data_IF_075623954428
#
_entry.id   IF_075623954428
#
_cell.length_a   1.000
_cell.length_b   1.000
_cell.length_c   1.000
_cell.angle_alpha   90.00
_cell.angle_beta   90.00
_cell.angle_gamma   90.00
#
_symmetry.space_group_name_H-M   'P 1'
#
loop_
_entity.id
_entity.type
_entity.pdbx_description
1 polymer ?
#
# COMPACT_ATOMS: atom_id res chain seq x y z
N UNK A 1 2.82 64.60 3.89
CA UNK A 1 1.14 63.71 4.58
C UNK A 1 1.40 62.24 4.12
N UNK A 2 1.44 61.65 4.90
CA UNK A 2 2.09 60.06 4.74
C UNK A 2 1.13 59.40 4.34
N UNK A 3 1.13 58.39 3.23
CA UNK A 3 1.03 56.76 3.91
C UNK A 3 1.35 56.05 2.16
N UNK A 4 2.65 55.85 2.48
CA UNK A 4 3.44 54.36 1.83
C UNK A 4 2.75 52.97 2.70
N UNK A 5 1.58 52.42 1.84
CA UNK A 5 0.53 51.54 2.13
C UNK A 5 1.48 49.96 1.52
N UNK A 6 2.95 49.27 1.99
CA UNK A 6 2.82 47.92 2.02
C UNK A 6 1.33 47.35 2.43
N UNK A 7 0.92 47.01 1.42
CA UNK A 7 0.07 45.44 1.33
C UNK A 7 0.80 44.41 1.54
N UNK A 8 1.34 44.46 2.99
CA UNK A 8 1.24 43.15 3.49
C UNK A 8 0.27 41.93 3.38
N UNK A 9 0.28 41.72 1.65
CA UNK A 9 -1.24 40.43 1.92
C UNK A 9 0.23 39.69 2.30
N UNK A 10 0.44 39.30 3.81
CA UNK A 10 0.62 38.36 4.60
C UNK A 10 -0.72 37.50 4.84
N UNK A 11 -0.84 36.17 4.04
CA UNK A 11 -1.31 35.00 3.88
C UNK A 11 -0.37 34.00 3.51
N UNK A 12 0.49 33.63 4.57
CA UNK A 12 1.19 32.14 4.44
C UNK A 12 0.60 31.43 4.16
N UNK A 13 0.14 31.09 2.55
CA UNK A 13 -0.75 29.95 2.61
C UNK A 13 0.69 28.80 3.21
N UNK A 14 0.22 28.54 4.39
CA UNK A 14 1.19 27.33 5.27
C UNK A 14 1.42 26.50 4.05
N UNK A 15 2.82 26.40 3.88
CA UNK A 15 3.32 25.38 3.46
C UNK A 15 3.10 24.32 4.45
N UNK A 16 1.91 23.68 4.01
CA UNK A 16 1.79 22.43 4.63
C UNK A 16 2.69 21.33 3.99
N UNK A 17 3.95 20.86 4.66
CA UNK A 17 5.02 20.10 4.38
C UNK A 17 4.23 19.31 3.51
N UNK A 18 4.54 19.08 2.00
CA UNK A 18 4.08 18.34 1.21
C UNK A 18 3.54 16.95 1.65
N UNK A 19 2.27 16.67 1.97
CA UNK A 19 1.62 15.51 2.70
C UNK A 19 1.92 14.79 1.55
N UNK A 20 2.41 13.11 1.64
CA UNK A 20 2.12 12.25 0.83
C UNK A 20 1.77 10.99 1.32
N UNK A 21 0.89 9.79 0.99
CA UNK A 21 0.89 8.71 1.23
C UNK A 21 1.97 7.94 1.05
N UNK A 22 2.66 7.22 1.79
CA UNK A 22 3.98 6.07 2.02
C UNK A 22 3.24 4.95 2.05
N UNK A 23 3.87 3.57 1.41
CA UNK A 23 3.43 2.27 1.97
C UNK A 23 3.17 1.99 2.77
N UNK A 24 4.25 2.25 4.00
CA UNK A 24 3.59 1.58 5.29
C UNK A 24 2.49 2.18 5.83
N UNK A 25 1.67 2.97 5.39
CA UNK A 25 -0.07 3.52 5.80
C UNK A 25 -0.85 2.49 5.55
N UNK A 26 -0.17 1.42 4.81
CA UNK A 26 -1.69 0.98 4.40
C UNK A 26 -1.31 -1.10 4.15
N UNK A 27 -2.22 -1.34 4.72
CA UNK A 27 -2.24 -2.99 4.39
C UNK A 27 -2.57 -3.20 3.40
N UNK A 28 -1.45 -4.32 3.07
CA UNK A 28 -1.62 -5.05 2.30
C UNK A 28 -1.92 -6.88 2.47
N UNK A 29 -2.51 -7.22 3.49
CA UNK A 29 -3.13 -8.66 4.00
C UNK A 29 -4.22 -8.79 2.81
N UNK A 30 -4.96 -8.54 2.23
CA UNK A 30 -5.98 -8.26 0.91
C UNK A 30 -5.63 -8.71 -0.34
N UNK A 31 -4.31 -7.64 -0.78
CA UNK A 31 -3.94 -8.18 -1.83
C UNK A 31 -2.87 -8.62 -2.27
N UNK A 32 -1.99 -9.51 -0.68
CA UNK A 32 -1.55 -11.11 -0.86
C UNK A 32 -2.15 -12.09 -0.82
N UNK A 33 -3.40 -11.79 -0.20
CA UNK A 33 -4.14 -13.16 -0.56
C UNK A 33 -4.74 -13.01 -1.61
N UNK A 34 -5.32 -12.39 -2.71
CA UNK A 34 -5.23 -12.28 -4.13
C UNK A 34 -4.01 -13.44 -5.06
N UNK A 35 -3.20 -12.67 -4.44
CA UNK A 35 -2.32 -12.97 -5.22
C UNK A 35 -1.93 -14.80 -5.02
N UNK A 36 -1.85 -14.89 -3.76
CA UNK A 36 -1.51 -16.03 -3.32
C UNK A 36 -2.65 -17.35 -2.99
N UNK A 37 -3.75 -16.89 -3.86
CA UNK A 37 -4.86 -17.49 -4.26
C UNK A 37 -4.41 -18.52 -5.41
N UNK A 38 -3.76 -18.35 -6.05
CA UNK A 38 -3.10 -19.28 -6.98
C UNK A 38 -1.19 -19.37 -7.03
N UNK A 39 -1.47 -20.51 -6.24
CA UNK A 39 -0.10 -21.02 -5.81
C UNK A 39 1.05 -21.47 -7.05
N UNK A 40 0.59 -22.01 -8.18
CA UNK A 40 0.98 -22.17 -8.71
C UNK A 40 1.49 -21.62 -10.31
N UNK A 41 1.10 -20.14 -10.14
CA UNK A 41 1.47 -18.91 -11.15
C UNK A 41 2.96 -19.33 -11.18
N UNK A 42 3.21 -18.77 -12.42
CA UNK A 42 4.46 -19.11 -13.02
C UNK A 42 5.59 -17.50 -12.03
N UNK A 43 6.38 -17.96 -11.50
CA UNK A 43 6.80 -16.49 -11.12
C UNK A 43 6.18 -15.53 -10.22
N UNK A 44 5.63 -16.68 -8.86
CA UNK A 44 4.55 -16.28 -7.96
C UNK A 44 4.98 -14.79 -7.03
N UNK A 45 5.80 -14.92 -7.00
CA UNK A 45 6.35 -13.39 -6.11
C UNK A 45 7.10 -12.60 -7.16
N UNK A 46 7.07 -12.91 -8.10
CA UNK A 46 6.72 -11.46 -9.04
C UNK A 46 5.72 -10.93 -9.33
N UNK A 47 4.67 -11.84 -9.79
CA UNK A 47 3.25 -11.83 -9.99
C UNK A 47 2.62 -11.24 -8.67
N UNK A 48 2.82 -11.13 -7.68
CA UNK A 48 2.98 -11.01 -6.11
C UNK A 48 3.31 -9.47 -6.06
N UNK A 49 4.16 -8.93 -6.55
CA UNK A 49 4.97 -8.09 -6.38
C UNK A 49 3.92 -6.68 -7.68
N UNK A 50 3.49 -7.27 -8.61
CA UNK A 50 2.76 -6.30 -9.48
C UNK A 50 1.17 -6.58 -8.70
N UNK A 51 0.47 -7.19 -7.95
CA UNK A 51 -0.46 -7.12 -7.34
C UNK A 51 -0.75 -6.39 -5.76
N UNK A 52 0.56 -6.03 -5.52
CA UNK A 52 1.14 -5.38 -4.51
C UNK A 52 1.19 -4.07 -4.72
N UNK A 53 2.15 -3.61 -6.43
CA UNK A 53 1.94 -2.42 -6.88
C UNK A 53 0.96 -1.80 -6.94
N UNK A 54 -0.01 -2.93 -7.92
CA UNK A 54 -1.38 -2.36 -8.23
C UNK A 54 -2.04 -1.68 -6.97
N UNK A 55 -2.04 -2.90 -5.99
CA UNK A 55 -2.86 -2.30 -4.78
C UNK A 55 -2.22 -0.97 -3.89
N UNK A 56 -0.83 -0.34 -4.11
CA UNK A 56 -0.54 0.20 -3.66
C UNK A 56 -0.99 2.02 -4.35
N UNK A 57 -0.88 2.08 -6.17
CA UNK A 57 -1.40 2.97 -6.29
C UNK A 57 -2.67 3.45 -6.37
N UNK A 58 -3.77 2.37 -6.28
CA UNK A 58 -5.09 2.84 -5.41
C UNK A 58 -5.08 3.22 -4.52
N UNK A 59 -4.48 2.68 -3.37
CA UNK A 59 -4.72 3.10 -2.15
C UNK A 59 -3.86 3.88 -1.83
N UNK A 60 -2.77 5.09 -2.86
CA UNK A 60 -2.11 6.23 -2.93
C UNK A 60 -3.31 7.10 -3.07
N UNK A 61 -4.15 7.03 -4.55
CA UNK A 61 -5.05 7.43 -5.10
C UNK A 61 -5.92 8.37 -3.95
N UNK A 62 -6.93 7.19 -3.09
CA UNK A 62 -7.64 7.28 -2.31
C UNK A 62 -7.16 8.22 -1.51
N UNK A 63 -6.11 8.17 -0.59
CA UNK A 63 -5.67 8.96 0.37
C UNK A 63 -5.12 9.92 0.01
N UNK A 64 -4.50 10.69 -1.16
CA UNK A 64 -4.65 11.54 -1.93
C UNK A 64 -6.09 12.13 -1.94
N UNK A 65 -6.72 11.53 -2.54
CA UNK A 65 -7.92 12.26 -3.23
C UNK A 65 -8.56 12.73 -1.58
N UNK A 66 -9.04 12.23 -0.40
CA UNK A 66 -9.05 12.58 0.74
C UNK A 66 -8.45 13.49 1.24
N UNK A 67 -7.45 13.30 1.10
CA UNK A 67 -6.27 14.87 1.44
C UNK A 67 -6.95 16.07 1.33
N UNK A 68 -7.19 16.14 -0.21
CA UNK A 68 -7.61 17.09 -0.96
C UNK A 68 -8.70 17.89 -0.50
N UNK A 69 -10.04 16.15 -0.12
CA UNK A 69 -11.06 16.55 -0.22
C UNK A 69 -11.49 17.18 1.44
N UNK A 70 -10.26 16.67 2.21
CA UNK A 70 -10.44 18.10 3.93
C UNK A 70 -11.03 17.35 4.26
N UNK A 71 -12.24 18.24 5.10
CA UNK A 71 -13.51 17.83 5.65
C UNK A 71 -14.59 17.11 5.12
N UNK A 72 -14.68 17.10 3.70
CA UNK A 72 -15.48 16.55 2.76
C UNK A 72 -15.82 15.06 2.88
N UNK A 73 -16.57 13.78 3.36
CA UNK A 73 -16.53 12.70 3.07
C UNK A 73 -16.13 12.39 1.31
N UNK A 74 -15.61 11.50 1.04
CA UNK A 74 -15.04 10.66 -0.17
C UNK A 74 -16.25 10.61 -0.92
N UNK A 75 -17.24 10.27 -0.68
CA UNK A 75 -18.47 10.24 -1.26
C UNK A 75 -18.91 11.52 -2.10
N UNK A 76 -19.07 12.72 -0.88
CA UNK A 76 -19.57 13.77 -1.78
C UNK A 76 -17.98 14.79 -2.33
N UNK A 77 -17.53 14.05 -2.53
CA UNK A 77 -15.65 14.58 -3.25
C UNK A 77 -15.16 13.74 -4.86
N UNK A 78 -16.03 14.34 -5.56
CA UNK A 78 -15.29 13.16 -6.84
C UNK A 78 -14.62 13.70 -7.88
N UNK A 79 -14.43 15.28 -7.58
CA UNK A 79 -13.47 16.20 -8.20
C UNK A 79 -11.69 15.21 -8.16
N UNK A 80 -11.85 15.61 -6.86
CA UNK A 80 -10.58 15.08 -6.36
C UNK A 80 -10.35 13.16 -6.46
N UNK A 81 -11.01 12.78 -6.53
CA UNK A 81 -11.18 11.22 -6.97
C UNK A 81 -10.81 11.14 -8.53
N UNK A 82 -11.46 11.89 -9.12
CA UNK A 82 -10.97 12.12 -10.77
C UNK A 82 -9.91 12.63 -10.96
N UNK A 83 -9.60 13.45 -10.28
CA UNK A 83 -7.93 14.20 -10.46
C UNK A 83 -6.68 12.97 -10.07
N UNK A 84 -6.90 12.17 -9.01
CA UNK A 84 -5.60 11.02 -8.84
C UNK A 84 -6.58 9.66 -9.96
N UNK A 85 -7.10 10.02 -11.15
CA UNK A 85 -7.89 9.05 -12.04
C UNK A 85 -8.52 7.50 -11.53
N UNK A 86 -8.90 8.00 -10.27
CA UNK A 86 -10.19 6.93 -10.04
C UNK A 86 -11.31 7.26 -10.76
N UNK A 87 -11.63 6.29 -11.72
CA UNK A 87 -13.43 6.20 -12.07
C UNK A 87 -14.59 7.38 -11.20
N UNK A 88 -15.18 7.68 -11.92
CA UNK A 88 -16.64 8.04 -11.78
C UNK A 88 -17.60 7.27 -10.47
N UNK A 89 -17.28 6.03 -10.35
CA UNK A 89 -17.74 5.01 -9.82
C UNK A 89 -17.39 5.05 -8.41
N UNK A 90 -16.19 5.44 -8.00
CA UNK A 90 -15.29 5.50 -6.96
C UNK A 90 -15.85 6.38 -6.21
N UNK A 91 -16.68 7.08 -6.26
CA UNK A 91 -17.42 8.05 -5.24
C UNK A 91 -18.39 7.26 -4.61
N UNK A 92 -19.04 6.57 -5.50
CA UNK A 92 -20.09 5.45 -4.86
C UNK A 92 -20.09 4.57 -4.75
N UNK A 93 -17.97 4.47 -4.67
CA UNK A 93 -18.25 3.12 -3.49
C UNK A 93 -17.43 3.40 -2.44
N UNK A 94 -16.89 4.64 -2.45
CA UNK A 94 -16.95 5.74 -0.80
C UNK A 94 -17.71 5.62 -0.27
N UNK A 95 -18.93 5.70 -0.65
CA UNK A 95 -20.26 5.97 -0.14
C UNK A 95 -20.37 6.27 1.51
N UNK A 96 -20.68 7.32 2.52
CA UNK A 96 -20.86 7.05 4.05
C UNK A 96 -20.91 5.73 4.64
N UNK A 97 -19.53 5.01 4.43
CA UNK A 97 -19.37 4.02 5.39
C UNK A 97 -19.53 4.34 7.00
N UNK A 98 -19.85 4.04 8.14
CA UNK A 98 -19.53 4.70 9.37
C UNK A 98 -17.96 4.30 9.86
N UNK A 99 -17.34 4.77 9.19
CA UNK A 99 -15.80 4.81 9.32
C UNK A 99 -15.54 6.24 10.01
N UNK A 100 -13.98 5.73 10.50
CA UNK A 100 -12.99 6.91 11.17
C UNK A 100 -12.69 7.76 9.98
N UNK A 101 -13.08 9.02 10.33
CA UNK A 101 -12.69 10.38 9.01
C UNK A 101 -11.72 11.43 9.70
N UNK A 102 -10.94 10.82 10.75
CA UNK A 102 -9.59 11.34 11.39
C UNK A 102 -8.95 11.81 10.10
N UNK A 103 -8.35 13.17 10.06
CA UNK A 103 -7.90 14.06 9.09
C UNK A 103 -6.06 13.10 8.80
N UNK A 104 -6.28 12.86 7.69
CA UNK A 104 -5.06 11.53 7.49
C UNK A 104 -4.11 11.79 7.24
N UNK A 105 -3.62 13.18 6.86
CA UNK A 105 -2.36 14.16 7.24
C UNK A 105 -1.98 14.14 8.81
N UNK A 106 -2.64 13.85 10.07
CA UNK A 106 -2.67 13.76 11.18
C UNK A 106 -2.27 12.60 11.85
N UNK A 107 -2.55 11.61 11.13
CA UNK A 107 -2.26 10.09 11.51
C UNK A 107 -0.47 9.77 10.94
N UNK A 108 0.14 8.80 11.65
CA UNK A 108 1.53 8.15 11.48
C UNK A 108 1.71 7.51 9.59
N UNK A 109 3.06 8.38 9.29
CA UNK A 109 3.09 7.65 8.19
C UNK A 109 3.90 6.23 7.86
N UNK A 110 4.14 6.29 8.94
CA UNK A 110 4.91 4.83 9.21
C UNK A 110 4.42 3.47 9.75
N UNK A 111 3.43 4.00 9.68
CA UNK A 111 2.38 2.83 10.33
C UNK A 111 0.84 2.44 9.76
N UNK A 112 0.11 1.55 9.21
CA UNK A 112 -0.85 1.14 8.60
C UNK A 112 -1.93 1.77 9.81
N UNK A 113 -2.48 2.52 8.36
CA UNK A 113 -3.82 2.96 9.22
C UNK A 113 -5.06 2.12 9.72
N UNK A 114 -5.72 2.21 10.54
CA UNK A 114 -6.67 1.63 11.05
C UNK A 114 -7.37 0.51 10.36
N UNK A 115 -8.09 -0.34 9.87
CA UNK A 115 -8.72 -0.96 9.23
C UNK A 115 -10.31 -0.66 8.87
N UNK A 116 -10.83 0.25 10.32
CA UNK A 116 -11.93 1.35 9.84
C UNK A 116 -11.59 2.44 9.79
N UNK A 117 -10.46 2.90 9.46
CA UNK A 117 -10.43 4.42 8.80
C UNK A 117 -10.87 4.69 7.44
N UNK A 118 -11.31 5.80 7.03
CA UNK A 118 -12.62 5.47 5.66
C UNK A 118 -11.58 5.18 4.67
N UNK A 119 -9.94 6.05 4.24
CA UNK A 119 -9.49 5.66 3.52
C UNK A 119 -8.96 4.60 3.25
N UNK A 120 -8.60 3.38 4.55
CA UNK A 120 -8.53 2.42 4.77
C UNK A 120 -9.19 1.30 3.95
N UNK A 121 -10.83 1.56 4.21
CA UNK A 121 -11.52 0.42 4.15
C UNK A 121 -11.83 1.13 2.44
N UNK A 122 -12.02 2.72 2.61
CA UNK A 122 -12.66 2.61 0.92
C UNK A 122 -11.64 2.24 0.42
N UNK A 123 -10.52 2.49 0.51
CA UNK A 123 -9.65 1.75 -1.11
C UNK A 123 -9.72 0.39 -0.81
N UNK A 124 -9.91 -0.95 0.18
CA UNK A 124 -9.97 -1.78 0.65
C UNK A 124 -11.27 -2.49 -0.76
N UNK A 125 -12.21 -1.80 -0.80
CA UNK A 125 -13.63 -2.37 -0.94
C UNK A 125 -13.06 -1.88 -2.94
N UNK A 126 -12.62 -0.83 -3.12
CA UNK A 126 -12.14 -0.40 -4.28
C UNK A 126 -11.24 -1.19 -5.18
N UNK A 127 -10.54 -1.95 -4.28
CA UNK A 127 -9.27 -3.15 -4.40
C UNK A 127 -10.22 -4.70 -4.66
N UNK A 128 -11.00 -4.24 -3.82
CA UNK A 128 -11.83 -5.89 -4.04
C UNK A 128 -12.94 -5.89 -5.18
N UNK A 129 -13.00 -4.44 -6.05
CA UNK A 129 -14.02 -4.17 -7.39
C UNK A 129 -13.49 -4.23 -8.25
N UNK A 130 -12.00 -4.62 -8.42
CA UNK A 130 -11.18 -4.21 -9.69
C UNK A 130 -11.34 -2.61 -9.85
N UNK A 131 -11.43 -2.41 -8.83
CA UNK A 131 -10.83 -0.22 -9.73
C UNK A 131 -9.28 -0.42 -10.12
N UNK A 132 -9.25 0.13 -10.89
CA UNK A 132 -7.91 0.67 -11.66
C UNK A 132 -7.55 1.76 -11.71
N UNK A 133 -6.68 2.67 -11.19
CA UNK A 133 -6.41 4.59 -11.81
C UNK A 133 -5.88 4.52 -12.76
N UNK A 134 -6.56 5.61 -13.23
CA UNK A 134 -5.69 5.33 -14.87
C UNK A 134 -4.84 6.30 -14.77
N UNK A 135 -4.28 6.96 -13.80
CA UNK A 135 -2.53 7.11 -13.10
C UNK A 135 -2.32 6.39 -12.85
N UNK A 136 -1.22 5.30 -13.69
CA UNK A 136 -0.72 4.29 -12.56
C UNK A 136 0.95 3.78 -12.53
N UNK A 137 1.44 5.10 -12.64
CA UNK A 137 2.52 5.38 -12.74
C UNK A 137 3.02 5.37 -11.01
N UNK A 138 3.68 4.39 -10.34
CA UNK A 138 4.75 5.10 -9.39
C UNK A 138 6.05 5.23 -10.10
N UNK A 139 6.45 6.70 -10.07
CA UNK A 139 7.81 7.08 -10.24
C UNK A 139 8.70 6.72 -8.86
N UNK A 140 9.06 5.43 -9.25
CA UNK A 140 10.30 5.58 -8.36
C UNK A 140 11.42 6.03 -8.90
N UNK A 141 11.45 6.75 -9.89
CA UNK A 141 12.60 7.72 -10.56
C UNK A 141 12.64 9.10 -9.55
N UNK A 142 11.16 9.13 -9.03
CA UNK A 142 11.07 10.56 -8.56
C UNK A 142 11.51 10.33 -7.00
N UNK A 143 11.38 9.22 -6.37
CA UNK A 143 10.78 9.03 -4.87
C UNK A 143 11.16 7.28 -4.62
N UNK A 144 12.40 6.95 -4.93
CA UNK A 144 13.24 5.60 -4.64
C UNK A 144 12.75 5.36 -3.37
N UNK A 145 12.15 6.03 -2.47
CA UNK A 145 12.27 5.16 -1.20
C UNK A 145 10.46 4.07 -0.84
N UNK A 146 9.90 5.01 -1.66
CA UNK A 146 8.64 4.32 -2.03
C UNK A 146 8.67 2.75 -2.85
N UNK A 147 9.24 2.70 -3.89
CA UNK A 147 9.76 1.56 -4.19
C UNK A 147 10.72 0.31 -2.79
N UNK A 148 11.64 0.92 -2.37
CA UNK A 148 12.15 0.69 -1.66
C UNK A 148 11.43 0.17 -0.44
N UNK A 149 10.67 1.13 0.01
CA UNK A 149 9.31 0.51 1.26
C UNK A 149 8.85 -0.37 0.96
N UNK A 150 7.72 -0.56 -0.44
CA UNK A 150 7.43 -1.41 -1.01
C UNK A 150 7.81 -2.64 -0.86
N UNK A 151 8.86 -3.22 -1.97
CA UNK A 151 9.89 -4.19 -1.84
C UNK A 151 10.28 -5.20 -0.35
N UNK A 152 10.49 -3.57 0.44
CA UNK A 152 10.42 -4.41 2.24
C UNK A 152 8.99 -4.67 2.47
N UNK A 153 8.26 -4.33 2.39
CA UNK A 153 7.04 -4.85 2.89
C UNK A 153 6.57 -6.24 2.00
N UNK A 154 7.26 -6.23 0.92
CA UNK A 154 6.17 -7.58 -0.22
C UNK A 154 7.66 -8.62 0.55
N UNK A 155 8.74 -8.18 0.63
CA UNK A 155 9.26 -9.29 1.22
C UNK A 155 8.69 -9.63 2.81
N UNK A 156 8.52 -8.96 3.27
CA UNK A 156 7.84 -9.31 4.84
C UNK A 156 6.58 -10.33 4.59
N UNK A 157 6.10 -9.54 3.65
CA UNK A 157 4.42 -10.66 3.70
C UNK A 157 4.64 -12.11 3.41
N UNK A 158 5.75 -12.02 2.60
CA UNK A 158 5.63 -13.48 2.10
C UNK A 158 7.09 -14.59 3.44
N UNK A 159 7.79 -13.73 4.56
CA UNK A 159 7.90 -14.46 5.46
C UNK A 159 7.25 -14.59 6.46
N UNK A 160 6.42 -13.64 6.90
CA UNK A 160 5.17 -13.78 7.15
C UNK A 160 4.32 -15.08 7.42
N UNK A 161 3.98 -15.44 6.09
CA UNK A 161 3.05 -16.44 5.37
C UNK A 161 3.75 -18.00 5.72
N UNK A 162 5.09 -17.91 5.24
CA UNK A 162 5.57 -19.30 5.48
C UNK A 162 6.00 -19.63 7.07
N UNK A 163 6.17 -18.08 8.23
CA UNK A 163 5.78 -18.50 9.65
C UNK A 163 4.76 -18.72 10.04
N UNK A 164 3.48 -18.16 9.17
CA UNK A 164 2.25 -18.70 9.88
C UNK A 164 2.12 -19.86 9.58
N UNK A 165 2.65 -21.18 8.23
CA UNK A 165 2.32 -22.57 7.95
C UNK A 165 2.89 -22.95 8.73
N UNK A 166 4.44 -22.65 9.63
CA UNK A 166 5.88 -23.59 9.85
C UNK A 166 4.61 -23.89 11.25
N UNK A 167 3.69 -23.17 12.65
CA UNK A 167 3.96 -23.83 13.71
C UNK A 167 4.86 -24.43 14.46
N UNK A 168 6.00 -23.14 14.84
CA UNK A 168 7.23 -23.96 15.31
C UNK A 168 8.16 -25.09 14.44
N UNK A 169 7.84 -25.28 13.31
CA UNK A 169 8.51 -26.85 13.23
C UNK A 169 10.37 -25.74 13.00
N UNK A 170 10.97 -26.29 13.80
CA UNK A 170 12.28 -25.61 13.47
C UNK A 170 13.18 -26.20 12.91
N UNK A 171 12.71 -27.07 12.13
CA UNK A 171 13.69 -27.44 10.53
C UNK A 171 12.87 -26.71 9.34
N UNK A 172 11.69 -25.92 9.43
CA UNK A 172 11.56 -25.04 8.38
C UNK A 172 12.18 -23.51 8.75
N UNK A 173 11.94 -23.27 9.92
CA UNK A 173 12.37 -21.69 10.75
C UNK A 173 13.78 -21.64 10.29
N UNK A 174 14.55 -22.82 10.11
CA UNK A 174 16.50 -23.06 10.27
C UNK A 174 16.59 -23.03 8.41
N UNK A 175 15.79 -23.44 8.10
CA UNK A 175 15.16 -23.45 6.29
C UNK A 175 15.25 -22.08 5.49
N UNK A 176 14.07 -21.65 6.20
CA UNK A 176 13.65 -20.27 6.23
C UNK A 176 15.00 -18.82 6.43
N UNK A 177 15.77 -19.16 7.85
CA UNK A 177 16.95 -18.32 8.04
C UNK A 177 18.09 -18.53 7.56
N UNK A 178 18.38 -19.94 6.56
CA UNK A 178 19.41 -20.01 5.87
C UNK A 178 18.98 -19.52 4.10
N UNK A 179 17.41 -19.14 3.95
CA UNK A 179 17.16 -18.44 2.88
C UNK A 179 17.55 -17.49 2.40
N UNK A 180 17.00 -16.48 3.79
CA UNK A 180 16.94 -15.13 4.20
C UNK A 180 18.75 -14.90 4.55
N UNK A 181 19.63 -15.43 4.88
CA UNK A 181 21.16 -15.09 4.70
C UNK A 181 21.60 -15.25 3.74
N UNK A 182 21.39 -15.89 2.43
CA UNK A 182 21.35 -16.42 1.61
C UNK A 182 21.17 -15.01 0.28
N UNK A 183 20.32 -14.35 0.72
CA UNK A 183 20.04 -12.96 -0.26
C UNK A 183 20.48 -11.71 0.36
N UNK A 184 21.38 -11.73 1.78
CA UNK A 184 21.93 -10.59 2.23
C UNK A 184 23.28 -10.19 1.19
N UNK A 185 23.81 -10.96 0.65
CA UNK A 185 24.75 -10.99 -0.53
C UNK A 185 24.36 -10.30 -1.99
N UNK A 186 22.71 -10.62 -2.31
CA UNK A 186 22.43 -10.69 -3.14
C UNK A 186 22.61 -9.26 -3.69
N UNK A 187 22.37 -8.80 -5.09
CA UNK A 187 22.41 -7.04 -5.11
C UNK A 187 21.08 -6.44 -5.59
N UNK A 188 19.71 -7.64 -5.15
CA UNK A 188 18.55 -7.01 -4.63
C UNK A 188 18.07 -8.03 -3.62
N UNK A 189 18.80 -7.56 -2.13
CA UNK A 189 18.46 -8.95 -1.37
C UNK A 189 16.67 -8.87 -0.87
N UNK A 190 15.69 -7.93 -1.38
CA UNK A 190 14.44 -7.92 -0.88
C UNK A 190 13.88 -9.00 -2.07
N UNK A 191 14.25 -8.70 -3.46
CA UNK A 191 13.14 -9.90 -4.55
C UNK A 191 14.01 -11.12 -4.00
N UNK A 192 15.57 -11.24 -4.05
CA UNK A 192 15.82 -12.60 -3.39
C UNK A 192 15.28 -13.35 -2.55
N UNK A 193 14.64 -12.44 -1.43
CA UNK A 193 13.75 -12.86 -0.16
C UNK A 193 12.46 -12.96 -0.53
N UNK A 194 12.05 -12.33 -1.11
CA UNK A 194 10.40 -12.94 -1.80
C UNK A 194 10.22 -13.91 -2.70
N UNK A 195 11.13 -14.14 -3.51
CA UNK A 195 11.31 -15.33 -4.29
C UNK A 195 11.49 -16.34 -3.51
N UNK A 196 12.73 -16.56 -2.47
CA UNK A 196 12.72 -17.57 -1.47
C UNK A 196 12.08 -17.85 -0.69
N UNK A 197 11.11 -17.04 -0.32
CA UNK A 197 10.54 -17.46 0.33
C UNK A 197 8.97 -17.69 -0.18
N UNK A 198 8.18 -17.31 -0.95
CA UNK A 198 7.59 -18.18 -1.90
C UNK A 198 7.70 -19.39 -1.93
N UNK A 199 8.97 -19.79 -3.11
CA UNK A 199 9.26 -20.87 -3.34
C UNK A 199 9.03 -22.30 -1.75
N UNK A 200 9.09 -21.58 -0.89
CA UNK A 200 9.12 -22.37 0.43
C UNK A 200 7.56 -22.33 0.76
N UNK A 201 7.16 -21.36 0.55
CA UNK A 201 5.48 -21.30 0.89
C UNK A 201 4.61 -22.17 0.05
N UNK A 202 4.65 -22.46 -1.09
CA UNK A 202 4.29 -23.64 -2.33
C UNK A 202 4.40 -24.73 -2.19
N UNK A 203 6.05 -24.96 -1.28
CA UNK A 203 6.07 -26.27 -1.13
C UNK A 203 5.59 -26.71 0.37
N UNK A 204 5.16 -25.56 1.49
CA UNK A 204 4.38 -25.73 2.56
C UNK A 204 2.72 -26.19 1.88
N UNK A 205 2.08 -25.18 1.55
CA UNK A 205 0.76 -25.31 1.22
C UNK A 205 0.73 -26.94 0.49
N UNK A 206 1.53 -27.00 -0.48
CA UNK A 206 1.04 -28.44 -1.47
C UNK A 206 1.29 -29.34 -0.52
N UNK A 207 1.92 -29.41 0.63
CA UNK A 207 1.99 -30.41 1.77
C UNK A 207 0.88 -30.81 2.71
N UNK A 208 0.06 -29.67 2.64
CA UNK A 208 -1.17 -30.17 3.30
C UNK A 208 -2.32 -29.81 2.94
N UNK A 209 -3.01 -31.33 2.59
CA UNK A 209 -4.28 -32.16 2.05
C UNK A 209 -5.49 -30.98 2.63
N UNK A 210 -6.01 -30.36 2.71
CA UNK A 210 -7.16 -29.56 3.27
C UNK A 210 -8.03 -30.82 3.29
#
# INVERSE_FOLDING_TARGET
>A
MIRLLPLFALLPHAAHADWAPRPAMFDYSSAFAVCTAQPDARDLATACADTLEAAYILKRAVAQAAFVCADTPLSGCPVPLEDEGLPAIAARIAGDIGCDSTPIETLPTDTALPRDHCVALTADIMFDEGVVPLFTDLSCDGLPSECDDLADIHAALWVQAVDALTHDDPTITDLQARNLNTCTTQDDARACIAARAAELWVDLVGQDPL
#
